data_IF_065794400840
#
_entry.id   IF_065794400840
#
_cell.length_a   1.000
_cell.length_b   1.000
_cell.length_c   1.000
_cell.angle_alpha   90.00
_cell.angle_beta   90.00
_cell.angle_gamma   90.00
#
_symmetry.space_group_name_H-M   'P 1'
#
loop_
_entity.id
_entity.type
_entity.pdbx_description
1 polymer ?
#
# COMPACT_ATOMS: atom_id res chain seq x y z
N UNK A 1 6.72 26.91 -0.96
CA UNK A 1 7.87 25.98 -1.33
C UNK A 1 7.70 24.27 -0.67
N UNK A 2 7.65 24.30 0.41
CA UNK A 2 6.82 23.14 1.26
C UNK A 2 6.13 22.58 0.73
N UNK A 3 4.96 22.89 -0.05
CA UNK A 3 4.05 22.52 -0.69
C UNK A 3 4.04 21.38 -2.05
N UNK A 4 4.66 22.21 -3.13
CA UNK A 4 5.65 21.79 -3.70
C UNK A 4 6.27 20.03 -3.91
N UNK A 5 7.40 20.06 -3.32
CA UNK A 5 8.34 19.07 -2.79
C UNK A 5 7.45 18.11 -2.07
N UNK A 6 6.68 18.48 -1.56
CA UNK A 6 5.75 17.29 -0.89
C UNK A 6 4.90 16.48 -1.82
N UNK A 7 4.62 17.38 -2.81
CA UNK A 7 3.25 16.95 -3.88
C UNK A 7 4.69 16.05 -4.97
N UNK A 8 5.58 17.13 -5.57
CA UNK A 8 6.47 16.47 -6.20
C UNK A 8 7.18 15.11 -5.88
N UNK A 9 7.57 14.62 -4.13
CA UNK A 9 8.03 13.56 -3.74
C UNK A 9 7.21 12.53 -3.23
N UNK A 10 5.67 12.53 -2.82
CA UNK A 10 4.78 12.32 -2.58
C UNK A 10 4.49 11.23 -3.57
N UNK A 11 3.92 12.00 -4.53
CA UNK A 11 3.41 11.52 -5.92
C UNK A 11 4.04 9.79 -6.59
N UNK A 12 5.47 10.09 -6.73
CA UNK A 12 6.01 9.29 -7.60
C UNK A 12 6.69 8.43 -6.50
N UNK A 13 6.50 8.50 -5.16
CA UNK A 13 6.80 7.26 -3.72
C UNK A 13 5.24 6.78 -3.98
N UNK A 14 4.41 6.95 -3.68
CA UNK A 14 2.65 6.58 -3.71
C UNK A 14 2.70 5.43 -5.15
N UNK A 15 2.88 6.27 -6.14
CA UNK A 15 3.28 5.62 -7.32
C UNK A 15 4.33 3.72 -7.59
N UNK A 16 5.43 4.11 -6.81
CA UNK A 16 6.65 3.18 -7.29
C UNK A 16 6.00 2.10 -6.41
N UNK A 17 5.69 2.86 -4.88
CA UNK A 17 5.02 1.36 -3.96
C UNK A 17 3.33 0.88 -4.52
N UNK A 18 2.69 1.53 -5.47
CA UNK A 18 1.46 1.14 -6.12
C UNK A 18 1.81 -0.08 -6.82
N UNK A 19 2.85 0.29 -7.54
CA UNK A 19 3.61 -0.91 -8.90
C UNK A 19 4.26 -2.11 -7.85
N UNK A 20 4.90 -1.20 -6.84
CA UNK A 20 5.61 -2.73 -6.26
C UNK A 20 4.37 -3.75 -5.19
N UNK A 21 3.98 -3.13 -4.60
CA UNK A 21 2.67 -4.10 -4.14
C UNK A 21 1.60 -5.29 -5.12
N UNK A 22 1.05 -4.39 -6.62
CA UNK A 22 0.73 -5.12 -7.40
C UNK A 22 1.68 -6.32 -8.08
N UNK A 23 2.46 -6.24 -8.36
CA UNK A 23 3.69 -6.97 -8.84
C UNK A 23 3.72 -8.24 -7.55
N UNK A 24 4.35 -7.72 -6.38
CA UNK A 24 4.18 -8.68 -4.77
C UNK A 24 3.03 -9.60 -4.90
N UNK A 25 1.37 -8.74 -4.80
CA UNK A 25 0.43 -9.55 -4.24
C UNK A 25 -0.13 -10.10 -5.35
N UNK A 26 0.23 -10.23 -6.86
CA UNK A 26 -0.09 -10.96 -8.06
C UNK A 26 1.04 -12.46 -7.88
N UNK A 27 1.95 -12.41 -7.46
CA UNK A 27 3.26 -13.35 -7.07
C UNK A 27 2.35 -13.96 -5.96
N UNK A 28 2.24 -13.30 -4.84
CA UNK A 28 1.75 -13.78 -3.56
C UNK A 28 0.65 -14.60 -3.94
N UNK A 29 -0.60 -14.37 -4.63
CA UNK A 29 -1.83 -14.48 -5.49
C UNK A 29 -1.69 -15.59 -6.26
N UNK A 30 -1.05 -15.93 -6.92
CA UNK A 30 -0.36 -17.03 -7.81
C UNK A 30 0.40 -18.46 -7.32
N UNK A 31 0.82 -17.90 -6.06
CA UNK A 31 1.39 -19.00 -4.94
C UNK A 31 0.20 -19.84 -3.94
N UNK A 32 -0.86 -19.06 -4.07
CA UNK A 32 -1.66 -19.28 -3.01
C UNK A 32 -3.17 -19.56 -3.62
N UNK A 33 -3.20 -19.12 -5.02
CA UNK A 33 -4.53 -20.03 -6.11
C UNK A 33 -4.90 -20.87 -5.99
N UNK A 34 -6.04 -20.62 -5.14
CA UNK A 34 -7.01 -22.21 -4.68
C UNK A 34 -7.31 -22.19 -3.18
N UNK A 35 -6.85 -21.31 -2.67
CA UNK A 35 -6.55 -20.79 -0.96
C UNK A 35 -7.95 -20.14 -0.60
N UNK A 36 -8.91 -19.60 0.67
CA UNK A 36 -9.55 -18.79 1.30
C UNK A 36 -8.38 -17.55 1.22
N UNK A 37 -6.73 -18.14 1.88
CA UNK A 37 -5.86 -16.78 1.87
C UNK A 37 -5.42 -16.15 0.25
N UNK A 38 -5.56 -16.54 -0.99
CA UNK A 38 -5.84 -16.03 -2.22
C UNK A 38 -6.87 -15.06 -2.11
N UNK A 39 -8.34 -15.14 -2.16
CA UNK A 39 -9.04 -14.36 -1.81
C UNK A 39 -8.95 -12.81 -0.91
N UNK A 40 -8.32 -13.33 0.16
CA UNK A 40 -8.05 -12.09 1.17
C UNK A 40 -6.76 -11.15 0.66
N UNK A 41 -5.94 -12.08 0.04
CA UNK A 41 -4.83 -11.35 -0.38
C UNK A 41 -5.59 -10.55 -1.11
N UNK A 42 -6.12 -10.65 -2.35
CA UNK A 42 -6.73 -9.84 -3.46
C UNK A 42 -7.15 -9.00 -2.81
N UNK A 43 -8.28 -8.85 -1.88
CA UNK A 43 -9.26 -8.14 -1.26
C UNK A 43 -7.75 -6.92 -0.59
N UNK A 44 -6.98 -7.40 -0.02
CA UNK A 44 -6.14 -6.66 0.61
C UNK A 44 -5.19 -5.84 -0.21
N UNK A 45 -4.87 -6.19 -1.57
CA UNK A 45 -4.14 -5.36 -2.60
C UNK A 45 -4.91 -4.71 -3.32
N UNK A 46 -5.99 -4.94 -3.66
CA UNK A 46 -7.22 -3.86 -3.91
C UNK A 46 -7.42 -2.72 -2.86
N UNK A 47 -8.02 -3.46 -1.75
CA UNK A 47 -7.78 -1.98 -0.60
C UNK A 47 -6.67 -1.08 -0.32
N UNK A 48 -5.69 -1.90 -0.61
CA UNK A 48 -4.14 -0.67 -0.35
C UNK A 48 -3.98 0.03 -1.58
N UNK A 49 -4.49 -0.48 -3.11
CA UNK A 49 -4.45 0.49 -4.54
C UNK A 49 -6.06 2.16 -3.67
N UNK A 50 -6.91 1.23 -3.83
CA UNK A 50 -7.63 2.22 -3.30
C UNK A 50 -7.24 3.38 -2.33
N UNK A 51 -6.75 2.98 -1.25
CA UNK A 51 -6.29 3.76 0.16
C UNK A 51 -5.45 4.41 -0.36
N UNK A 52 -4.05 3.87 -1.14
CA UNK A 52 -2.83 4.97 -1.69
C UNK A 52 -3.63 5.84 -2.58
N UNK A 53 -4.35 5.96 -3.73
CA UNK A 53 -5.24 6.67 -4.74
C UNK A 53 -5.71 8.08 -3.55
N UNK A 54 -6.48 7.32 -2.77
CA UNK A 54 -7.48 8.05 -2.14
C UNK A 54 -6.47 9.15 -1.37
N UNK A 55 -5.73 8.33 -0.53
CA UNK A 55 -4.63 9.39 0.20
C UNK A 55 -3.88 10.64 -0.75
N UNK A 56 -3.49 9.99 -1.54
CA UNK A 56 -2.69 11.31 -2.62
C UNK A 56 -3.98 12.51 -3.55
N UNK A 57 -5.38 11.86 -3.58
CA UNK A 57 -6.06 12.92 -4.05
C UNK A 57 -6.09 13.68 -2.90
N UNK A 58 -6.65 12.99 -1.41
CA UNK A 58 -7.15 13.93 -0.52
C UNK A 58 -6.07 14.92 0.09
N UNK A 59 -4.39 14.01 0.13
CA UNK A 59 -3.31 15.33 0.10
C UNK A 59 -3.34 16.13 -0.59
N UNK A 60 -3.39 16.32 -1.79
CA UNK A 60 -3.96 17.64 -3.07
C UNK A 60 -4.37 18.32 -2.92
N UNK A 61 -5.71 18.01 -2.29
CA UNK A 61 -7.16 18.54 -2.37
C UNK A 61 -6.42 19.44 -0.76
N UNK A 62 -6.03 18.51 0.35
CA UNK A 62 -6.17 19.98 1.23
C UNK A 62 -4.76 20.50 1.84
N UNK A 63 -3.57 20.57 0.73
CA UNK A 63 -2.50 21.11 1.24
C UNK A 63 -3.38 22.33 -0.06
N UNK A 64 -3.72 22.41 -0.64
CA UNK A 64 -4.09 23.24 -1.82
C UNK A 64 -5.50 24.22 -0.65
N UNK A 65 -6.17 23.49 0.56
CA UNK A 65 -7.43 24.21 0.51
C UNK A 65 -6.81 25.22 2.21
N UNK A 66 -5.86 24.62 2.78
CA UNK A 66 -5.78 25.11 3.76
C UNK A 66 -3.83 25.53 3.83
N UNK A 67 -3.00 26.53 4.05
CA UNK A 67 -2.14 26.57 4.17
C UNK A 67 -0.99 25.83 5.29
N UNK A 68 -1.81 25.53 6.32
CA UNK A 68 -1.42 24.22 7.66
C UNK A 68 -1.67 22.81 7.52
N UNK A 69 -2.09 22.61 6.26
CA UNK A 69 -2.58 21.28 6.10
C UNK A 69 -1.86 20.80 5.75
N UNK A 70 -0.34 20.72 5.14
CA UNK A 70 1.25 20.22 5.02
C UNK A 70 1.15 19.45 6.25
N UNK A 71 1.55 19.45 7.45
CA UNK A 71 1.48 18.75 8.52
C UNK A 71 0.66 17.57 8.85
N UNK A 72 -0.80 17.80 8.76
CA UNK A 72 -1.97 16.98 8.87
C UNK A 72 -1.59 15.74 7.84
N UNK A 73 -1.16 16.39 6.56
CA UNK A 73 -0.88 15.48 5.69
C UNK A 73 0.41 14.33 5.76
N UNK A 74 1.21 15.28 6.31
CA UNK A 74 2.80 14.61 6.48
C UNK A 74 1.88 13.64 7.57
N UNK A 75 1.84 13.50 8.48
CA UNK A 75 1.24 12.77 9.85
C UNK A 75 0.37 11.51 9.36
N UNK A 76 -0.44 11.94 8.59
CA UNK A 76 -1.10 10.78 8.07
C UNK A 76 -0.49 9.92 6.99
N UNK A 77 0.84 10.36 6.18
CA UNK A 77 1.46 9.82 5.43
C UNK A 77 2.21 8.81 6.20
N UNK A 78 2.68 9.60 7.13
CA UNK A 78 3.08 8.24 8.00
C UNK A 78 2.59 7.50 8.77
N UNK A 79 1.14 7.61 9.20
CA UNK A 79 1.02 6.86 10.11
C UNK A 79 -0.04 5.58 8.79
N UNK A 80 0.04 5.88 7.34
CA UNK A 80 -0.28 5.00 6.69
C UNK A 80 1.03 4.51 5.89
N UNK A 81 1.79 4.93 5.99
CA UNK A 81 3.45 4.35 5.77
C UNK A 81 3.27 2.89 6.45
N UNK A 82 3.15 3.04 7.80
CA UNK A 82 3.32 2.09 9.00
C UNK A 82 2.52 1.03 8.87
N UNK A 83 1.19 0.96 8.27
CA UNK A 83 0.12 0.42 8.51
C UNK A 83 0.44 -0.28 6.77
N UNK A 84 0.70 0.17 5.95
CA UNK A 84 1.53 -0.04 4.43
C UNK A 84 2.31 -1.34 4.92
N UNK A 85 3.40 -0.87 5.79
CA UNK A 85 4.71 -2.01 6.01
C UNK A 85 4.29 -3.27 7.09
N UNK A 86 3.22 -2.80 7.55
CA UNK A 86 2.60 -3.92 7.98
C UNK A 86 2.01 -5.05 6.94
N UNK A 87 1.02 -4.57 6.72
CA UNK A 87 0.35 -5.26 5.58
C UNK A 87 1.42 -6.19 4.16
N UNK A 88 2.19 -5.38 4.35
CA UNK A 88 3.08 -6.59 3.11
C UNK A 88 4.03 -7.57 4.15
N UNK A 89 4.09 -7.03 5.54
CA UNK A 89 4.76 -8.02 6.22
C UNK A 89 3.64 -9.31 6.43
N UNK A 90 2.57 -9.19 6.72
CA UNK A 90 1.64 -10.25 6.60
C UNK A 90 1.07 -10.56 5.41
N UNK A 91 1.46 -10.28 4.19
CA UNK A 91 1.49 -10.63 3.16
C UNK A 91 2.84 -11.31 2.61
N UNK A 92 3.85 -10.66 3.01
CA UNK A 92 5.35 -12.19 3.18
C UNK A 92 4.34 -13.35 4.20
N UNK A 93 4.46 -13.32 5.38
CA UNK A 93 4.33 -14.51 5.69
C UNK A 93 3.26 -15.63 5.72
N UNK A 94 1.93 -14.68 5.00
CA UNK A 94 0.55 -15.92 4.56
C UNK A 94 1.91 -16.60 3.10
N UNK A 95 2.52 -15.75 2.50
CA UNK A 95 3.51 -16.40 1.32
C UNK A 95 4.32 -17.65 1.96
N UNK A 96 4.97 -17.38 2.94
CA UNK A 96 5.45 -18.40 3.66
C UNK A 96 4.68 -19.43 4.14
N UNK A 97 3.70 -18.99 4.61
CA UNK A 97 3.11 -20.32 5.54
C UNK A 97 2.77 -20.92 4.48
N UNK A 98 1.75 -20.83 3.18
CA UNK A 98 1.34 -20.91 2.03
C UNK A 98 2.61 -22.08 1.08
N UNK A 99 3.94 -21.61 1.14
CA UNK A 99 4.81 -22.63 0.15
C UNK A 99 4.99 -23.80 1.47
N UNK A 100 5.09 -23.26 2.87
CA UNK A 100 5.44 -24.37 3.66
C UNK A 100 4.37 -25.28 3.75
N UNK A 101 3.25 -24.90 3.46
CA UNK A 101 2.43 -26.10 3.09
C UNK A 101 2.50 -26.92 1.69
N UNK A 102 2.54 -26.51 0.69
CA UNK A 102 2.65 -26.62 -1.03
C UNK A 102 4.15 -27.42 -0.66
N UNK A 103 5.17 -27.13 -0.09
CA UNK A 103 6.36 -27.81 0.18
C UNK A 103 6.61 -29.02 0.23
N UNK A 104 5.75 -29.47 1.48
CA UNK A 104 5.07 -30.74 1.95
C UNK A 104 4.90 -31.72 1.24
N UNK A 105 4.31 -31.65 0.26
CA UNK A 105 3.52 -32.88 -1.16
C UNK A 105 4.85 -32.84 -1.82
#
# INVERSE_FOLDING_TARGET
MAKILVLIIGWPVLVFLSIYIFFKGRHVYKLVSGSMIGKIIKVLVYTMLVNTSSLGILSTLYINTDPGGIYIVLTVFIVWFIVFIWALKILNQAQKEAKKIIGHK
#
